data_IF_624667797725
#
_entry.id   IF_624667797725
#
_cell.length_a   1.000
_cell.length_b   1.000
_cell.length_c   1.000
_cell.angle_alpha   90.00
_cell.angle_beta   90.00
_cell.angle_gamma   90.00
#
_symmetry.space_group_name_H-M   'P 1'
#
loop_
_entity.id
_entity.type
_entity.pdbx_description
1 polymer ?
#
# COMPACT_ATOMS: atom_id res chain seq x y z
N UNK A 1 12.67 -18.15 -6.75
CA UNK A 1 12.82 -17.10 -7.86
C UNK A 1 14.12 -15.81 -6.47
N UNK A 2 15.70 -15.92 -7.41
CA UNK A 2 16.21 -15.35 -7.13
C UNK A 2 16.13 -13.83 -7.47
N UNK A 3 16.01 -12.86 -6.56
CA UNK A 3 16.27 -11.41 -7.09
C UNK A 3 17.33 -10.95 -7.27
N UNK A 4 17.18 -10.70 -8.38
CA UNK A 4 18.70 -10.68 -9.34
C UNK A 4 18.88 -9.20 -8.90
N UNK A 5 19.94 -9.03 -8.52
CA UNK A 5 20.93 -7.85 -8.61
C UNK A 5 20.27 -6.38 -7.48
N UNK A 6 19.62 -6.62 -6.71
CA UNK A 6 19.14 -5.45 -5.87
C UNK A 6 20.72 -5.65 -4.44
N UNK A 7 21.60 -4.61 -4.44
CA UNK A 7 22.70 -4.61 -3.44
C UNK A 7 22.43 -4.38 -2.56
N UNK A 8 22.88 -5.11 -1.77
CA UNK A 8 22.63 -5.15 0.06
C UNK A 8 22.36 -3.57 0.50
N UNK A 9 21.54 -3.57 1.15
CA UNK A 9 20.88 -2.10 1.41
C UNK A 9 20.00 -1.70 0.58
N UNK A 10 19.33 -2.00 -1.15
CA UNK A 10 18.20 -1.21 -1.79
C UNK A 10 17.40 -1.82 -1.22
N UNK A 11 16.23 -1.05 -0.96
CA UNK A 11 14.32 -1.28 -0.94
C UNK A 11 13.52 -0.90 -1.59
N UNK A 12 12.69 -1.34 -2.13
CA UNK A 12 11.50 -1.11 -2.76
C UNK A 12 10.61 -0.43 -1.51
N UNK A 13 10.84 1.07 -1.84
CA UNK A 13 9.87 2.06 -0.87
C UNK A 13 9.53 3.43 -2.02
N UNK A 14 8.62 3.11 -2.67
CA UNK A 14 8.04 4.43 -3.75
C UNK A 14 7.93 5.38 -3.04
N UNK A 15 7.92 7.06 -3.38
CA UNK A 15 7.26 8.04 -2.93
C UNK A 15 5.90 8.12 -3.60
N UNK A 16 4.96 8.69 -3.11
CA UNK A 16 3.37 8.98 -3.05
C UNK A 16 3.65 8.70 -4.71
N UNK A 17 4.06 9.76 -5.04
CA UNK A 17 3.91 9.89 -6.71
C UNK A 17 4.78 8.68 -7.55
N UNK A 18 5.84 7.93 -7.32
CA UNK A 18 5.91 6.92 -7.79
C UNK A 18 4.98 5.94 -7.94
N UNK A 19 4.62 5.69 -6.52
CA UNK A 19 3.28 4.42 -6.43
C UNK A 19 2.18 4.85 -7.46
N UNK A 20 1.80 6.08 -7.41
CA UNK A 20 0.64 6.45 -9.07
C UNK A 20 1.09 6.16 -9.90
N UNK A 21 2.33 6.41 -10.39
CA UNK A 21 3.08 6.32 -11.29
C UNK A 21 2.48 4.58 -11.77
N UNK A 22 3.12 3.98 -10.84
CA UNK A 22 2.90 2.34 -11.27
C UNK A 22 1.63 2.01 -11.01
N UNK A 23 0.39 3.03 -10.66
CA UNK A 23 -0.94 2.31 -10.66
C UNK A 23 -1.03 2.70 -12.17
N UNK A 24 -0.86 4.25 -12.56
CA UNK A 24 -1.36 4.66 -13.82
C UNK A 24 -0.55 4.02 -14.68
N UNK A 25 0.73 3.12 -14.81
CA UNK A 25 1.14 2.49 -15.68
C UNK A 25 -0.06 1.04 -16.09
N UNK A 26 -0.16 0.58 -14.67
CA UNK A 26 -1.09 -1.18 -14.25
C UNK A 26 -2.74 -0.76 -15.70
N UNK A 27 -3.07 0.68 -15.12
CA UNK A 27 -3.95 0.75 -15.43
C UNK A 27 -4.33 0.78 -17.19
N UNK A 28 -2.91 1.39 -17.51
CA UNK A 28 -2.89 1.87 -18.84
C UNK A 28 -1.89 0.51 -19.57
N UNK A 29 -2.03 -0.47 -18.92
CA UNK A 29 -1.89 -1.84 -19.18
C UNK A 29 0.01 -1.83 -19.82
N UNK A 30 0.50 -0.84 -19.39
CA UNK A 30 2.30 -0.52 -19.57
C UNK A 30 3.29 -1.47 -19.02
N UNK A 31 4.03 -1.80 -19.28
CA UNK A 31 4.88 -2.13 -18.56
C UNK A 31 5.38 -1.40 -16.64
N UNK A 32 5.24 -1.89 -15.60
CA UNK A 32 5.13 -1.09 -14.51
C UNK A 32 6.62 -1.08 -14.12
N UNK A 33 7.37 -1.52 -14.48
CA UNK A 33 9.09 -1.42 -14.21
C UNK A 33 8.72 -1.04 -12.55
N UNK A 34 8.31 -2.19 -12.27
CA UNK A 34 8.42 -1.84 -10.49
C UNK A 34 9.24 -3.28 -10.15
N UNK A 35 10.28 -3.75 -11.06
CA UNK A 35 11.22 -4.91 -10.44
C UNK A 35 10.33 -6.12 -9.89
N UNK A 36 8.84 -6.17 -10.02
CA UNK A 36 8.19 -7.35 -9.22
C UNK A 36 7.54 -7.15 -8.06
N UNK A 37 7.94 -5.48 -7.20
CA UNK A 37 7.57 -5.98 -5.76
C UNK A 37 6.28 -5.26 -6.02
N UNK A 38 5.46 -4.77 -6.69
CA UNK A 38 3.67 -5.16 -6.76
C UNK A 38 3.12 -5.78 -6.80
N UNK A 39 2.51 -6.71 -6.15
CA UNK A 39 1.24 -7.76 -6.30
C UNK A 39 -0.06 -7.39 -6.76
N UNK A 40 -0.46 -7.68 -7.82
CA UNK A 40 -1.80 -7.76 -9.06
C UNK A 40 -2.46 -8.81 -8.85
N UNK A 41 -3.50 -8.80 -8.94
CA UNK A 41 -4.63 -9.70 -8.83
C UNK A 41 -5.06 -10.59 -7.61
N UNK A 42 -5.42 -9.60 -6.47
CA UNK A 42 -5.53 -9.85 -4.98
C UNK A 42 -6.34 -8.77 -4.50
N UNK A 43 -7.78 -9.45 -3.90
CA UNK A 43 -8.86 -8.48 -3.15
C UNK A 43 -8.20 -8.32 -2.03
N UNK A 44 -7.42 -6.85 -1.49
CA UNK A 44 -7.36 -6.42 -0.05
C UNK A 44 -8.16 -6.54 1.14
N UNK A 45 -9.39 -6.05 0.33
CA UNK A 45 -11.09 -5.89 1.06
C UNK A 45 -11.82 -7.55 1.45
N UNK A 46 -10.78 -8.65 0.79
CA UNK A 46 -11.70 -9.89 1.00
C UNK A 46 -12.15 -9.92 2.19
N UNK A 47 -13.35 -9.78 2.85
CA UNK A 47 -14.34 -10.27 4.71
C UNK A 47 -13.23 -11.19 4.42
N UNK A 48 -13.29 -12.60 4.25
CA UNK A 48 -13.09 -13.79 4.68
C UNK A 48 -11.56 -14.03 4.88
N UNK A 49 -10.25 -13.15 3.96
CA UNK A 49 -9.12 -12.56 4.35
C UNK A 49 -8.62 -11.62 5.13
N UNK A 50 -7.79 -12.38 6.39
CA UNK A 50 -7.03 -11.38 7.65
C UNK A 50 -5.53 -10.73 6.89
N UNK A 51 -5.22 -9.36 7.22
CA UNK A 51 -4.12 -9.15 6.57
C UNK A 51 -3.18 -9.14 6.71
N UNK A 52 -2.86 -10.01 7.59
CA UNK A 52 -1.41 -10.96 7.87
C UNK A 52 -1.75 -11.98 6.51
N UNK A 53 -2.62 -12.64 6.26
CA UNK A 53 -3.04 -13.56 5.11
C UNK A 53 -2.34 -12.88 3.76
N UNK A 54 -3.10 -11.37 3.42
CA UNK A 54 -2.65 -10.81 2.26
C UNK A 54 -1.50 -10.57 2.37
N UNK A 55 -0.77 -10.12 3.40
CA UNK A 55 0.44 -9.35 3.61
C UNK A 55 1.43 -10.66 3.53
N UNK A 56 1.46 -12.11 3.32
CA UNK A 56 2.34 -13.20 3.13
C UNK A 56 1.96 -13.58 1.74
N UNK A 57 1.12 -13.05 1.38
CA UNK A 57 1.36 -13.03 -0.44
C UNK A 57 1.73 -12.30 -1.27
N UNK A 58 2.28 -10.91 -0.37
CA UNK A 58 2.82 -9.90 -1.50
C UNK A 58 4.48 -10.21 -1.43
N UNK A 59 4.73 -9.74 -2.23
CA UNK A 59 6.67 -9.76 -2.53
C UNK A 59 7.16 -8.53 -1.58
N UNK A 60 8.56 -9.02 -0.74
CA UNK A 60 9.07 -8.37 0.10
C UNK A 60 9.57 -7.37 -0.12
N UNK A 61 9.60 -5.80 0.18
CA UNK A 61 10.63 -4.80 -0.95
C UNK A 61 11.70 -4.59 -0.01
N UNK A 62 12.96 -5.98 -0.38
CA UNK A 62 14.30 -5.95 0.59
C UNK A 62 14.27 -7.27 1.08
N UNK A 63 15.65 -7.50 1.38
CA UNK A 63 16.14 -8.62 2.19
C UNK A 63 14.80 -9.10 3.54
N UNK A 64 14.95 -10.45 3.69
CA UNK A 64 13.94 -10.96 4.18
C UNK A 64 13.46 -10.81 5.62
N UNK A 65 15.15 -10.04 6.20
CA UNK A 65 14.95 -9.38 7.36
C UNK A 65 14.54 -7.87 7.64
N UNK A 66 14.69 -7.39 6.67
CA UNK A 66 13.88 -5.90 7.10
C UNK A 66 12.72 -5.20 5.82
N UNK A 67 12.45 -6.03 5.27
CA UNK A 67 11.21 -5.88 4.75
C UNK A 67 9.56 -5.86 4.93
N UNK A 68 9.79 -4.47 6.16
CA UNK A 68 8.42 -4.15 6.39
C UNK A 68 6.93 -4.03 5.83
N UNK A 69 7.35 -3.86 4.38
CA UNK A 69 6.33 -3.06 3.36
C UNK A 69 5.75 -4.39 2.42
N UNK A 70 4.62 -4.58 1.91
CA UNK A 70 4.37 -5.26 0.75
C UNK A 70 3.20 -4.17 0.04
N UNK A 71 3.42 -4.11 -1.17
CA UNK A 71 2.72 -2.83 -2.46
C UNK A 71 2.00 -4.11 -3.08
N UNK A 72 0.35 -3.57 -3.05
CA UNK A 72 -0.50 -4.65 -3.52
C UNK A 72 -1.45 -3.11 -4.72
N UNK A 73 -1.86 -3.70 -6.21
CA UNK A 73 -2.60 -3.16 -6.87
C UNK A 73 -4.08 -3.84 -6.51
N UNK A 74 -5.29 -3.76 -6.08
CA UNK A 74 -6.80 -4.26 -5.83
C UNK A 74 -7.44 -3.23 -6.47
N UNK A 75 -8.89 -3.76 -6.97
CA UNK A 75 -9.63 -3.08 -7.06
C UNK A 75 -10.71 -2.39 -5.56
N UNK A 76 -10.95 -0.93 -6.38
CA UNK A 76 -11.54 -0.11 -5.12
C UNK A 76 -12.79 -1.00 -4.95
N UNK A 77 -13.03 -1.05 -3.45
CA UNK A 77 -14.12 -1.63 -2.60
C UNK A 77 -14.68 -0.41 -2.18
N UNK A 78 -16.14 -0.52 -2.52
CA UNK A 78 -17.06 0.15 -1.21
C UNK A 78 -17.33 -0.49 -0.13
N UNK A 79 -17.42 -1.59 -0.05
CA UNK A 79 -17.13 -2.47 1.60
C UNK A 79 -15.48 -2.68 1.81
N UNK A 80 -15.51 -1.49 2.85
CA UNK A 80 -13.85 -2.20 3.07
C UNK A 80 -13.74 -2.79 4.18
N UNK A 81 -14.85 -3.79 4.20
CA UNK A 81 -14.88 -4.60 5.23
C UNK A 81 -14.57 -4.35 7.29
N UNK A 82 -13.28 -4.91 7.80
CA UNK A 82 -13.01 -4.24 8.71
C UNK A 82 -12.02 -3.09 8.44
N UNK A 83 -11.44 -2.45 7.24
CA UNK A 83 -10.72 -1.70 7.36
C UNK A 83 -10.94 -0.20 7.85
N UNK A 84 -10.92 0.19 8.45
CA UNK A 84 -11.66 1.92 9.14
C UNK A 84 -10.45 2.81 8.67
N UNK A 85 -10.71 3.69 7.94
CA UNK A 85 -10.59 5.00 7.41
C UNK A 85 -9.59 5.80 8.65
N UNK A 86 -8.39 6.64 8.82
CA UNK A 86 -8.02 6.64 10.54
C UNK A 86 -7.78 8.77 9.76
N UNK A 87 -7.76 9.34 8.67
CA UNK A 87 -7.54 10.59 8.19
C UNK A 87 -8.69 10.54 7.10
N UNK A 88 -8.88 11.91 6.58
CA UNK A 88 -9.52 12.48 5.45
C UNK A 88 -9.18 12.14 4.04
N UNK A 89 -7.43 11.90 4.31
CA UNK A 89 -6.68 11.53 3.35
C UNK A 89 -5.82 12.71 2.69
N UNK A 90 -4.41 12.43 2.41
CA UNK A 90 -3.37 14.10 2.29
C UNK A 90 -3.23 13.78 0.06
N UNK A 91 -3.76 14.94 -0.28
CA UNK A 91 -3.75 15.00 -2.05
C UNK A 91 -2.27 14.94 -2.49
N UNK A 92 -1.87 13.88 -3.01
CA UNK A 92 -0.74 13.59 -3.73
C UNK A 92 -0.71 14.89 -5.11
N UNK A 93 0.23 15.66 -5.17
CA UNK A 93 0.49 17.08 -6.38
C UNK A 93 1.24 16.21 -7.40
N UNK A 94 1.16 16.54 -8.60
CA UNK A 94 2.42 16.54 -9.68
C UNK A 94 2.40 18.19 -10.22
N UNK A 95 3.74 18.45 -10.78
CA UNK A 95 3.84 19.87 -10.64
C UNK A 95 4.26 19.80 -12.19
N UNK A 96 3.82 21.02 -12.75
CA UNK A 96 3.42 20.81 -14.34
C UNK A 96 4.19 22.55 -14.44
N UNK A 97 4.90 22.70 -15.52
CA UNK A 97 5.71 24.34 -16.07
C UNK A 97 4.70 25.10 -15.94
N UNK A 98 3.13 25.18 -15.57
CA UNK A 98 2.14 26.58 -15.41
C UNK A 98 1.59 26.35 -14.04
N UNK A 99 1.54 25.06 -13.46
CA UNK A 99 0.66 24.70 -12.29
C UNK A 99 0.90 23.49 -11.80
N UNK A 100 0.24 23.24 -9.90
CA UNK A 100 0.39 22.17 -9.64
C UNK A 100 -0.96 21.92 -9.53
N UNK A 101 -0.99 20.43 -9.77
CA UNK A 101 -2.23 19.31 -9.93
C UNK A 101 -2.52 18.66 -9.28
N UNK A 102 -3.43 18.27 -8.54
CA UNK A 102 -4.14 16.93 -7.83
C UNK A 102 -3.81 15.89 -8.71
N UNK A 103 -3.31 14.69 -8.54
CA UNK A 103 -3.22 12.92 -9.51
C UNK A 103 -4.07 11.71 -8.98
N UNK A 104 -4.03 12.41 -7.20
CA UNK A 104 -4.43 11.87 -6.48
C UNK A 104 -4.42 11.69 -4.87
N UNK A 105 -5.14 10.87 -4.09
CA UNK A 105 -4.93 11.03 -2.93
C UNK A 105 -4.73 9.61 -1.87
N UNK A 106 -3.38 9.86 -0.90
CA UNK A 106 -3.19 8.56 0.51
C UNK A 106 -3.81 8.70 1.49
N UNK A 107 -4.50 7.55 1.76
CA UNK A 107 -5.67 7.57 2.77
C UNK A 107 -4.59 6.68 4.23
N UNK A 108 -4.85 6.80 5.19
CA UNK A 108 -4.22 5.87 5.94
C UNK A 108 -5.43 4.85 6.24
N UNK A 109 -5.08 3.28 6.65
CA UNK A 109 -6.51 2.31 7.32
C UNK A 109 -5.84 1.77 7.79
N UNK A 110 -6.95 0.97 9.35
CA UNK A 110 -6.23 0.19 10.29
C UNK A 110 -7.71 -0.69 10.14
N UNK A 111 -6.60 -1.62 9.78
CA UNK A 111 -7.95 -3.04 9.94
C UNK A 111 -8.64 -3.02 11.82
N UNK A 112 -9.46 -3.39 11.78
CA UNK A 112 -10.03 -3.42 13.52
C UNK A 112 -10.65 -5.18 13.89
N UNK A 113 -10.05 -5.91 14.61
CA UNK A 113 -10.21 -7.35 14.87
C UNK A 113 -11.40 -6.71 15.89
N UNK A 114 -12.75 -7.36 14.93
CA UNK A 114 -13.79 -7.35 15.62
C UNK A 114 -14.15 -5.65 16.06
N UNK A 115 -15.57 -5.25 15.69
CA UNK A 115 -16.34 -4.05 15.81
C UNK A 115 -16.85 -3.92 17.19
N UNK A 116 -15.91 -4.73 17.78
CA UNK A 116 -16.81 -4.43 19.73
C UNK A 116 -15.51 -3.80 20.30
N UNK A 117 -14.46 -3.74 19.75
CA UNK A 117 -13.64 -3.45 20.99
C UNK A 117 -13.63 -1.58 20.23
N UNK A 118 -14.10 -0.62 20.82
CA UNK A 118 -13.94 0.76 21.42
C UNK A 118 -12.42 0.22 22.18
N UNK A 119 -10.94 0.45 21.21
CA UNK A 119 -9.81 0.78 22.05
C UNK A 119 -9.90 1.88 23.25
N UNK A 120 -10.53 1.51 24.03
CA UNK A 120 -10.29 2.55 25.42
C UNK A 120 -8.81 3.35 25.21
N UNK A 121 -8.18 4.56 24.89
CA UNK A 121 -6.84 4.74 24.99
C UNK A 121 -6.18 4.40 26.75
N UNK A 122 -5.32 3.48 26.80
CA UNK A 122 -5.07 3.42 28.20
C UNK A 122 -4.09 4.67 28.26
N UNK A 123 -4.27 5.58 29.47
CA UNK A 123 -3.47 7.32 29.37
C UNK A 123 -2.21 6.46 29.91
N UNK A 124 -1.36 5.76 29.26
CA UNK A 124 0.03 5.14 30.04
C UNK A 124 1.06 6.09 29.98
N UNK A 125 0.95 7.03 31.50
CA UNK A 125 1.98 7.36 32.32
C UNK A 125 3.15 6.45 32.62
N UNK A 126 4.46 6.38 32.17
CA UNK A 126 5.55 5.61 32.71
C UNK A 126 5.95 7.03 32.66
#
# INVERSE_FOLDING_TARGET
MEQRGVSSGFRFHPIDMEGLTFFQKFMEKQEMNDSGFITTNIDVYDSEEEPWKIYSRGVPCGAADDSLYRYFITKKSSNLGNWKLQDEGKPVHRDSSSSTVVIGYKKKMRYMVNNNEEHREDDGHY
#
